data_IF_521757542968
#
_entry.id   IF_521757542968
#
_cell.length_a   1.000
_cell.length_b   1.000
_cell.length_c   1.000
_cell.angle_alpha   90.00
_cell.angle_beta   90.00
_cell.angle_gamma   90.00
#
_symmetry.space_group_name_H-M   'P 1'
#
loop_
_entity.id
_entity.type
_entity.pdbx_description
1 polymer ?
#
# COMPACT_ATOMS: atom_id res chain seq x y z
N UNK A 1 6.05 46.23 60.16
CA UNK A 1 7.58 46.04 60.29
C UNK A 1 7.93 47.10 59.07
N UNK A 2 8.82 48.47 59.17
CA UNK A 2 9.64 48.98 58.08
C UNK A 2 8.65 49.97 56.73
N UNK A 3 8.26 50.96 56.92
CA UNK A 3 9.03 52.15 56.67
C UNK A 3 9.79 52.28 55.47
N UNK A 4 8.95 53.49 54.58
CA UNK A 4 9.81 54.80 53.53
C UNK A 4 10.00 54.01 52.29
N UNK A 5 10.62 55.00 51.35
CA UNK A 5 9.79 56.02 50.58
C UNK A 5 10.32 56.05 49.10
N UNK A 6 9.85 56.89 48.13
CA UNK A 6 10.49 57.69 47.23
C UNK A 6 10.68 56.96 46.08
N UNK A 7 10.51 57.12 44.92
CA UNK A 7 9.61 58.42 44.21
C UNK A 7 11.13 59.15 43.43
N UNK A 8 11.20 58.66 42.41
CA UNK A 8 11.99 59.33 41.16
C UNK A 8 11.44 59.40 39.68
N UNK A 9 11.37 60.63 39.19
CA UNK A 9 11.03 60.61 37.68
C UNK A 9 12.20 60.26 36.72
N UNK A 10 11.97 60.46 35.22
CA UNK A 10 12.78 61.10 34.20
C UNK A 10 13.98 59.97 33.96
N UNK A 11 14.09 59.79 32.18
CA UNK A 11 13.80 60.34 31.11
C UNK A 11 13.89 59.40 30.10
N UNK A 12 13.26 60.24 29.16
CA UNK A 12 13.70 59.68 27.33
C UNK A 12 15.27 59.90 26.74
N UNK A 13 15.67 59.16 26.24
CA UNK A 13 15.96 59.94 24.89
C UNK A 13 17.55 58.81 24.66
N UNK A 14 16.89 58.07 23.45
CA UNK A 14 17.40 57.86 22.05
C UNK A 14 18.81 57.15 21.83
N UNK A 15 18.74 56.25 21.05
CA UNK A 15 19.89 56.26 19.69
C UNK A 15 21.10 55.30 19.80
N UNK A 16 21.26 54.21 18.63
CA UNK A 16 22.24 53.69 18.24
C UNK A 16 23.01 52.52 19.03
N UNK A 17 23.09 51.36 18.60
CA UNK A 17 23.62 50.08 18.51
C UNK A 17 23.00 49.04 17.78
N UNK A 18 23.43 49.13 16.48
CA UNK A 18 24.31 48.21 15.52
C UNK A 18 24.30 46.98 15.73
N UNK A 19 23.03 46.51 14.85
CA UNK A 19 23.70 45.38 13.83
C UNK A 19 23.53 44.20 14.74
N UNK A 20 22.29 43.54 15.16
CA UNK A 20 22.41 41.99 15.38
C UNK A 20 21.91 40.73 13.60
N UNK A 21 22.67 40.28 13.39
CA UNK A 21 22.54 39.82 12.34
C UNK A 21 21.57 38.39 12.20
N UNK A 22 20.02 39.16 11.45
CA UNK A 22 18.85 38.43 11.41
C UNK A 22 19.15 37.47 9.78
N UNK A 23 19.74 36.44 10.44
CA UNK A 23 20.47 35.18 9.73
C UNK A 23 18.56 34.39 9.00
N UNK A 24 17.89 35.15 8.09
CA UNK A 24 16.48 34.49 7.67
C UNK A 24 16.83 33.19 7.03
N UNK A 25 16.77 31.97 7.77
CA UNK A 25 16.83 31.07 7.36
C UNK A 25 15.45 31.21 6.42
N UNK A 26 15.08 31.01 4.70
CA UNK A 26 14.27 30.73 4.19
C UNK A 26 13.77 29.21 4.68
N UNK A 27 13.05 28.95 5.31
CA UNK A 27 12.71 27.66 5.22
C UNK A 27 11.65 27.41 4.18
N UNK A 28 12.45 26.69 3.28
CA UNK A 28 11.57 26.87 1.93
C UNK A 28 10.40 25.68 2.22
N UNK A 29 9.48 26.02 3.12
CA UNK A 29 8.23 24.79 3.14
C UNK A 29 8.01 24.40 1.54
N UNK A 30 8.73 22.85 1.05
CA UNK A 30 8.06 22.99 -0.33
C UNK A 30 6.91 21.92 0.28
N UNK A 31 5.80 22.63 0.05
CA UNK A 31 4.51 22.52 0.13
C UNK A 31 4.43 21.07 -0.93
N UNK A 32 4.99 20.00 -1.12
CA UNK A 32 4.43 18.68 -1.97
C UNK A 32 2.96 18.90 -2.48
N UNK A 33 2.10 19.52 -2.62
CA UNK A 33 1.35 19.17 -3.16
C UNK A 33 1.00 18.15 -4.31
N UNK A 34 1.07 16.87 -4.33
CA UNK A 34 1.27 15.76 -5.22
C UNK A 34 0.33 16.35 -6.31
N UNK A 35 0.09 15.70 -7.15
CA UNK A 35 -1.24 16.45 -8.09
C UNK A 35 -2.45 15.82 -7.44
N UNK A 36 -3.57 16.30 -8.13
CA UNK A 36 -4.92 15.91 -7.51
C UNK A 36 -4.86 14.66 -9.16
N UNK A 37 -4.78 13.61 -8.61
CA UNK A 37 -5.65 13.12 -9.14
C UNK A 37 -4.66 11.92 -10.34
N UNK A 38 -3.57 11.08 -9.65
CA UNK A 38 -3.20 10.09 -10.61
C UNK A 38 -4.12 9.13 -10.63
N UNK A 39 -5.01 8.68 -11.47
CA UNK A 39 -5.79 7.22 -11.52
C UNK A 39 -5.40 6.19 -10.81
N UNK A 40 -3.91 5.72 -10.68
CA UNK A 40 -3.76 4.97 -10.10
C UNK A 40 -2.81 4.66 -8.77
N UNK A 41 -2.84 6.05 -8.55
CA UNK A 41 -2.39 6.41 -7.11
C UNK A 41 -3.37 6.15 -5.93
N UNK A 42 -3.62 5.37 -5.77
CA UNK A 42 -3.76 5.56 -4.02
C UNK A 42 -3.68 6.64 -2.97
N UNK A 43 -4.26 7.38 -2.20
CA UNK A 43 -3.87 7.88 -1.48
C UNK A 43 -2.20 7.72 -0.76
N UNK A 44 -1.58 8.51 -0.31
CA UNK A 44 0.18 8.75 -0.30
C UNK A 44 -0.04 7.52 0.85
N UNK A 45 -0.65 7.77 1.98
CA UNK A 45 -0.88 6.45 3.01
C UNK A 45 -1.31 4.80 2.32
N UNK A 46 -1.98 4.99 1.38
CA UNK A 46 -2.34 3.73 0.74
C UNK A 46 -1.43 3.12 0.11
N UNK A 47 -0.58 4.08 -0.62
CA UNK A 47 0.80 3.27 -1.40
C UNK A 47 1.69 3.12 -0.36
N UNK A 48 1.79 3.55 0.45
CA UNK A 48 3.00 3.39 1.50
C UNK A 48 2.63 2.07 2.30
N UNK A 49 1.50 1.67 2.78
CA UNK A 49 0.44 0.72 2.80
C UNK A 49 0.90 -0.59 2.14
N UNK A 50 0.59 -0.19 1.01
CA UNK A 50 0.69 -1.72 -0.06
C UNK A 50 2.15 -1.85 -0.07
N UNK A 51 3.14 -0.72 -0.25
CA UNK A 51 4.10 -1.00 -0.57
C UNK A 51 5.01 -1.61 0.93
N UNK A 52 4.50 -1.53 1.86
CA UNK A 52 4.87 -2.26 3.16
C UNK A 52 4.39 -3.99 3.18
N UNK A 53 2.81 -3.95 2.78
CA UNK A 53 1.93 -5.46 2.70
C UNK A 53 2.85 -6.27 1.47
N UNK A 54 3.53 -5.57 0.60
CA UNK A 54 4.24 -6.23 -0.80
C UNK A 54 5.56 -6.63 -0.06
N UNK A 55 6.12 -5.62 0.68
CA UNK A 55 7.43 -6.24 0.91
C UNK A 55 6.90 -6.82 2.37
N UNK A 56 6.26 -7.51 3.16
CA UNK A 56 6.30 -8.29 3.57
C UNK A 56 6.00 -9.98 3.25
N UNK A 57 5.33 -9.63 2.04
CA UNK A 57 4.89 -10.97 1.80
C UNK A 57 6.09 -11.30 0.05
N UNK A 58 6.84 -10.23 0.08
CA UNK A 58 8.61 -10.84 -0.61
C UNK A 58 9.35 -11.21 0.15
N UNK A 59 9.16 -11.00 1.58
CA UNK A 59 10.71 -11.54 2.50
C UNK A 59 10.20 -13.00 2.52
N UNK A 60 11.69 -13.82 1.60
CA UNK A 60 11.92 -15.02 1.83
C UNK A 60 11.54 -15.60 3.31
N UNK A 61 11.92 -15.05 4.64
CA UNK A 61 11.77 -15.80 5.76
C UNK A 61 10.19 -16.11 6.13
N UNK A 62 9.24 -15.36 5.12
CA UNK A 62 7.87 -15.14 5.65
C UNK A 62 6.98 -16.47 4.95
N UNK A 63 6.45 -17.12 5.17
CA UNK A 63 5.35 -18.00 4.51
C UNK A 63 4.22 -17.77 4.70
N UNK A 64 3.23 -18.16 4.05
CA UNK A 64 1.71 -18.18 4.43
C UNK A 64 0.84 -18.81 5.08
N UNK A 65 1.87 -19.48 6.08
CA UNK A 65 1.28 -19.77 7.52
C UNK A 65 1.70 -19.20 8.45
N UNK A 66 2.52 -17.61 8.24
CA UNK A 66 3.27 -17.39 9.39
C UNK A 66 2.53 -15.34 9.37
N UNK A 67 1.95 -15.61 8.14
CA UNK A 67 1.26 -13.83 7.93
C UNK A 67 -0.40 -14.31 8.32
N UNK A 68 -1.07 -13.52 8.56
CA UNK A 68 -2.30 -13.08 8.34
C UNK A 68 -3.07 -11.96 6.98
N UNK A 69 -3.14 -12.62 5.89
CA UNK A 69 -3.27 -11.76 4.95
C UNK A 69 -4.06 -11.15 5.29
N UNK A 70 -5.46 -10.75 5.53
CA UNK A 70 -6.16 -9.78 5.83
C UNK A 70 -6.23 -8.91 6.95
N UNK A 71 -5.36 -9.48 8.01
CA UNK A 71 -4.44 -7.97 8.51
C UNK A 71 -3.72 -7.00 7.30
N UNK A 72 -2.92 -7.95 6.72
CA UNK A 72 -1.58 -7.26 6.59
C UNK A 72 -2.19 -6.14 5.42
N UNK A 73 -3.54 -6.56 4.48
CA UNK A 73 -4.71 -5.67 3.29
C UNK A 73 -5.58 -5.23 3.87
N UNK A 74 -5.56 -5.44 5.36
CA UNK A 74 -6.59 -4.15 5.67
C UNK A 74 -6.18 -2.76 4.81
N UNK A 75 -7.87 -2.42 4.64
CA UNK A 75 -8.00 -1.02 3.78
C UNK A 75 -7.35 -0.55 2.58
N UNK A 76 -7.00 -2.14 1.54
CA UNK A 76 -6.53 -2.00 0.89
C UNK A 76 -7.19 -2.29 -0.52
N UNK A 77 -8.42 -3.08 0.09
CA UNK A 77 -9.48 -3.95 -0.86
C UNK A 77 -10.13 -2.92 -2.02
N UNK A 78 -9.90 -1.73 -1.94
CA UNK A 78 -10.79 -0.21 -2.49
C UNK A 78 -9.32 -0.08 -3.61
N UNK A 79 -7.98 -0.44 -3.52
CA UNK A 79 -6.92 0.17 -4.48
C UNK A 79 -6.83 -0.58 -5.92
N UNK A 80 -6.32 0.20 -6.98
CA UNK A 80 -6.45 -0.65 -8.14
C UNK A 80 -4.93 -1.32 -7.86
N UNK A 81 -4.09 -1.30 -6.96
CA UNK A 81 -3.18 -2.44 -6.78
C UNK A 81 -3.21 -3.50 -6.04
N UNK A 82 -4.73 -3.67 -5.07
CA UNK A 82 -4.84 -5.15 -4.51
C UNK A 82 -4.91 -6.03 -5.16
N UNK A 83 -5.32 -6.34 -6.61
CA UNK A 83 -5.03 -7.28 -6.90
C UNK A 83 -3.97 -7.97 -7.32
N UNK A 84 -2.97 -7.41 -7.08
CA UNK A 84 -1.39 -7.83 -7.30
C UNK A 84 -1.11 -8.24 -5.49
N UNK A 85 -1.42 -7.21 -4.80
CA UNK A 85 -1.25 -8.25 -3.23
C UNK A 85 -2.13 -9.37 -3.50
N UNK A 86 -3.12 -9.90 -3.55
CA UNK A 86 -3.52 -11.06 -3.95
C UNK A 86 -3.05 -11.81 -4.53
N UNK A 87 -2.37 -11.60 -5.66
CA UNK A 87 -1.74 -12.26 -6.85
C UNK A 87 -0.62 -13.39 -6.41
N UNK A 88 0.08 -12.13 -5.41
CA UNK A 88 1.38 -12.62 -4.33
C UNK A 88 1.08 -13.48 -3.71
N UNK A 89 0.41 -13.68 -2.90
CA UNK A 89 -0.24 -13.97 -1.75
C UNK A 89 -0.87 -15.47 -2.31
N UNK A 90 -1.74 -15.68 -3.09
CA UNK A 90 -2.24 -17.15 -3.74
C UNK A 90 -0.33 -17.48 -4.25
N UNK A 91 0.51 -16.78 -5.16
CA UNK A 91 1.55 -17.56 -6.04
C UNK A 91 2.48 -17.99 -4.13
N UNK A 92 2.46 -17.65 -3.36
CA UNK A 92 3.33 -17.64 -2.37
C UNK A 92 2.93 -18.80 -1.50
N UNK A 93 1.65 -19.57 -2.24
CA UNK A 93 1.22 -20.85 -1.75
C UNK A 93 1.36 -22.17 -1.94
N UNK A 94 2.01 -23.06 -1.58
CA UNK A 94 2.15 -24.48 -2.41
C UNK A 94 1.19 -24.65 -3.27
N UNK A 95 -1.04 -24.99 -2.42
CA UNK A 95 -1.24 -25.53 -2.62
C UNK A 95 -2.50 -24.91 -2.70
N UNK A 96 -2.46 -23.53 -3.07
CA UNK A 96 -3.84 -22.39 -3.06
C UNK A 96 -5.03 -23.11 -3.17
N UNK A 97 -6.04 -22.54 -2.38
CA UNK A 97 -7.04 -23.57 -3.21
C UNK A 97 -8.18 -22.98 -3.86
N UNK A 98 -8.63 -23.79 -4.68
CA UNK A 98 -9.18 -23.88 -5.78
C UNK A 98 -10.57 -23.08 -5.64
N UNK A 99 -10.90 -22.60 -4.81
CA UNK A 99 -12.24 -21.85 -4.53
C UNK A 99 -11.55 -19.92 -4.19
N UNK A 100 -10.62 -19.97 -4.00
CA UNK A 100 -9.87 -18.39 -3.63
C UNK A 100 -8.78 -18.08 -5.33
N UNK A 101 -8.56 -19.40 -6.09
CA UNK A 101 -8.03 -18.91 -7.40
C UNK A 101 -9.63 -18.84 -8.47
N UNK A 102 -10.60 -19.28 -7.94
CA UNK A 102 -11.84 -19.22 -9.07
C UNK A 102 -12.71 -18.19 -8.63
N UNK A 103 -12.38 -17.69 -7.16
CA UNK A 103 -12.77 -16.61 -7.07
C UNK A 103 -12.06 -15.13 -7.50
N UNK A 104 -10.43 -15.12 -7.68
CA UNK A 104 -9.52 -14.45 -8.14
C UNK A 104 -9.63 -13.72 -9.80
N UNK A 105 -10.12 -15.11 -10.24
CA UNK A 105 -9.99 -15.59 -11.66
C UNK A 105 -11.84 -14.63 -12.03
N UNK A 106 -12.66 -15.05 -11.13
CA UNK A 106 -14.14 -14.18 -11.45
C UNK A 106 -13.86 -12.89 -11.41
N UNK A 107 -13.27 -12.44 -10.47
CA UNK A 107 -13.25 -10.76 -9.91
C UNK A 107 -12.11 -10.29 -10.69
N UNK A 108 -11.35 -10.78 -11.63
CA UNK A 108 -10.71 -10.13 -12.48
C UNK A 108 -10.38 -10.88 -13.88
N UNK A 109 -11.01 -10.97 -14.39
CA UNK A 109 -11.63 -12.25 -15.70
C UNK A 109 -10.26 -11.59 -17.00
N UNK A 110 -10.15 -10.32 -17.24
CA UNK A 110 -9.54 -9.61 -18.38
C UNK A 110 -7.71 -9.50 -17.93
N UNK A 111 -7.53 -9.52 -16.40
CA UNK A 111 -6.62 -9.33 -16.46
C UNK A 111 -5.03 -10.47 -16.36
N UNK A 112 -4.38 -9.45 -16.87
CA UNK A 112 -2.88 -10.77 -16.98
C UNK A 112 -2.56 -11.02 -15.95
N UNK A 113 -2.97 -10.85 -14.82
CA UNK A 113 -2.78 -11.38 -13.56
C UNK A 113 -3.43 -13.28 -13.66
N UNK A 114 -4.87 -13.15 -13.87
CA UNK A 114 -5.68 -13.87 -13.97
C UNK A 114 -5.10 -15.31 -15.25
N UNK A 115 -4.67 -14.56 -16.49
CA UNK A 115 -3.90 -15.67 -17.32
C UNK A 115 -3.15 -16.41 -16.53
N UNK A 116 -1.80 -15.91 -15.88
CA UNK A 116 -0.88 -16.58 -15.31
C UNK A 116 -1.35 -17.23 -13.96
N UNK A 117 -2.48 -16.89 -13.17
CA UNK A 117 -2.58 -17.85 -12.34
C UNK A 117 -3.63 -19.33 -12.63
N UNK A 118 -4.37 -18.98 -14.00
CA UNK A 118 -4.83 -19.82 -14.43
C UNK A 118 -3.57 -21.09 -15.43
N UNK A 119 -2.90 -20.45 -16.11
CA UNK A 119 -1.89 -21.17 -16.67
C UNK A 119 -1.13 -22.22 -15.97
N UNK A 120 -0.91 -21.69 -14.66
CA UNK A 120 0.09 -22.03 -13.32
C UNK A 120 -0.46 -23.15 -12.46
N UNK A 121 -2.00 -22.82 -12.24
CA UNK A 121 -2.43 -23.79 -11.63
C UNK A 121 -3.23 -25.22 -12.56
N UNK A 122 -3.46 -24.94 -13.85
CA UNK A 122 -3.45 -25.58 -14.95
C UNK A 122 -2.38 -27.12 -14.59
N UNK A 123 -1.17 -26.03 -14.77
CA UNK A 123 0.15 -26.99 -14.89
C UNK A 123 0.12 -27.66 -13.87
N UNK A 124 -0.23 -27.35 -12.33
CA UNK A 124 0.32 -27.77 -11.50
C UNK A 124 -0.85 -29.32 -11.21
N UNK A 125 -2.23 -28.37 -11.52
CA UNK A 125 -3.41 -29.67 -11.52
C UNK A 125 -2.88 -31.04 -12.31
N UNK A 126 -2.07 -30.84 -13.65
CA UNK A 126 -1.93 -31.88 -14.53
C UNK A 126 -0.75 -32.28 -14.03
N UNK A 127 0.25 -31.74 -13.36
CA UNK A 127 1.46 -32.36 -12.49
C UNK A 127 1.22 -33.41 -11.57
N UNK A 128 -0.04 -33.23 -11.05
CA UNK A 128 -0.71 -33.65 -9.68
C UNK A 128 -1.87 -35.18 -10.48
N UNK A 129 -1.95 -34.99 -11.73
CA UNK A 129 -2.98 -36.32 -12.50
C UNK A 129 -4.47 -35.43 -11.91
N UNK A 130 -4.35 -34.12 -11.79
CA UNK A 130 -5.78 -33.61 -11.31
C UNK A 130 -6.87 -33.76 -12.31
N UNK A 131 -6.79 -34.53 -13.29
CA UNK A 131 -8.01 -34.58 -14.47
C UNK A 131 -9.39 -33.81 -14.22
N UNK A 132 -9.70 -34.72 -13.37
CA UNK A 132 -11.29 -34.09 -13.11
C UNK A 132 -11.48 -33.24 -12.40
N UNK A 133 -10.50 -32.17 -11.69
CA UNK A 133 -10.60 -30.62 -11.07
C UNK A 133 -10.30 -29.85 -12.67
N UNK A 134 -9.45 -30.32 -13.61
CA UNK A 134 -9.31 -29.41 -15.05
C UNK A 134 -10.69 -28.78 -15.60
N UNK A 135 -11.52 -30.63 -15.56
CA UNK A 135 -12.58 -30.39 -16.49
C UNK A 135 -13.93 -30.14 -15.88
N UNK A 136 -14.21 -29.95 -14.17
CA UNK A 136 -15.23 -29.76 -13.90
C UNK A 136 -14.78 -27.94 -13.43
N UNK A 137 -13.67 -27.30 -13.53
CA UNK A 137 -13.46 -25.67 -13.55
C UNK A 137 -13.41 -25.15 -14.46
N UNK A 138 -12.45 -25.56 -15.75
CA UNK A 138 -11.99 -25.21 -16.50
C UNK A 138 -13.09 -25.05 -18.15
N UNK A 139 -13.40 -26.43 -18.57
CA UNK A 139 -13.54 -26.61 -19.54
C UNK A 139 -15.12 -25.70 -19.92
N UNK A 140 -15.90 -25.51 -18.92
CA UNK A 140 -17.31 -24.63 -18.67
C UNK A 140 -16.66 -23.17 -18.90
N UNK A 141 -15.60 -22.71 -18.71
CA UNK A 141 -15.33 -21.65 -18.88
C UNK A 141 -15.25 -21.09 -20.35
N UNK A 142 -14.74 -21.37 -21.13
CA UNK A 142 -13.87 -21.40 -22.14
C UNK A 142 -14.94 -21.64 -23.69
N UNK A 143 -16.11 -22.31 -23.48
CA UNK A 143 -17.47 -22.28 -24.26
C UNK A 143 -18.07 -20.58 -24.77
N UNK A 144 -18.11 -19.84 -23.37
CA UNK A 144 -19.02 -18.64 -24.06
C UNK A 144 -18.17 -17.97 -24.65
N UNK A 145 -18.23 -17.90 -26.10
CA UNK A 145 -17.70 -17.08 -27.45
C UNK A 145 -19.01 -17.66 -28.10
N UNK A 146 -19.90 -16.36 -28.39
CA UNK A 146 -21.01 -16.26 -29.39
C UNK A 146 -20.63 -16.26 -30.58
#
# INVERSE_FOLDING_TARGET
MIKTLAGLAFTASSTWMLTLIALTLNTVQASSSAPPNQPFAGTSEQQAQFKKAYQTLTNKNVTPQTIDFDEISQGLDKSLLYPYLQYRWLMKQDDPSDTALLLFLKRYPESVLSVKIREQWLAQLAKQKRWTRIIDYYLPQQSSTI
#
